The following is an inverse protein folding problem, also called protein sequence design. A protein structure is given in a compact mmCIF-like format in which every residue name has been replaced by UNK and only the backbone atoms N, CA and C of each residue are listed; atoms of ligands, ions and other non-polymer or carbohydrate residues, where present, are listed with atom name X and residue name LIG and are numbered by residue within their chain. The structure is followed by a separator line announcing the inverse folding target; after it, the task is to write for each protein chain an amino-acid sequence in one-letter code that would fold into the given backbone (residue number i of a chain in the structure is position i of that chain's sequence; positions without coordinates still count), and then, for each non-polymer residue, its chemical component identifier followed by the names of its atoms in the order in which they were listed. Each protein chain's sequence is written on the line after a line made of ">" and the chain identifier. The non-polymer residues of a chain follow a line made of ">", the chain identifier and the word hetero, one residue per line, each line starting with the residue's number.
data_IF_965332407633
#
_entry.id   IF_965332407633
#
_cell.length_a   1.000
_cell.length_b   1.000
_cell.length_c   1.000
_cell.angle_alpha   90.00
_cell.angle_beta   90.00
_cell.angle_gamma   90.00
#
_symmetry.space_group_name_H-M   'P 1'
#
loop_
_entity.id
_entity.type
_entity.pdbx_description
1 polymer ?
#
# COMPACT_ATOMS: atom_id res chain seq x y z
N UNK A 1 -36.31 15.52 11.59
CA UNK A 1 -35.28 16.59 11.02
C UNK A 1 -34.46 16.69 11.53
N UNK A 2 -33.26 16.63 11.60
CA UNK A 2 -32.34 15.41 10.63
C UNK A 2 -31.57 14.59 10.44
N UNK A 3 -31.84 12.72 9.96
CA UNK A 3 -31.05 12.38 10.08
C UNK A 3 -30.90 11.37 8.62
N UNK A 4 -30.46 12.30 7.61
CA UNK A 4 -30.43 11.28 6.05
C UNK A 4 -29.55 12.09 5.77
N UNK A 5 -28.45 11.74 5.89
CA UNK A 5 -27.28 11.24 5.74
C UNK A 5 -26.68 10.15 5.72
N UNK A 6 -26.96 9.24 5.04
CA UNK A 6 -26.63 8.00 4.71
C UNK A 6 -25.71 8.84 3.51
N UNK A 7 -24.39 8.56 3.55
CA UNK A 7 -23.20 8.97 2.86
C UNK A 7 -23.44 7.41 2.65
N UNK A 8 -24.30 7.44 1.12
CA UNK A 8 -23.76 6.24 0.03
C UNK A 8 -22.25 6.14 0.39
N UNK A 9 -21.60 5.09 0.57
CA UNK A 9 -20.30 4.87 0.70
C UNK A 9 -20.09 4.41 -0.58
N UNK A 10 -19.81 4.80 -1.59
CA UNK A 10 -19.97 4.71 -3.10
C UNK A 10 -18.21 3.75 -2.80
N UNK A 11 -18.05 2.62 -2.99
CA UNK A 11 -17.10 1.98 -2.89
C UNK A 11 -15.70 3.27 -4.01
N UNK A 12 -14.98 3.96 -3.72
CA UNK A 12 -14.17 4.93 -4.20
C UNK A 12 -13.17 3.94 -4.95
N UNK A 13 -13.04 3.22 -5.56
CA UNK A 13 -12.54 2.64 -6.61
C UNK A 13 -12.45 2.85 -8.23
N UNK A 14 -13.43 3.72 -8.41
CA UNK A 14 -13.39 4.79 -9.57
C UNK A 14 -12.13 5.79 -9.60
N UNK A 15 -11.22 6.18 -10.88
CA UNK A 15 -10.33 7.17 -10.81
C UNK A 15 -10.70 8.10 -10.11
N UNK A 16 -12.16 8.75 -10.87
CA UNK A 16 -12.87 9.87 -10.82
C UNK A 16 -13.40 10.24 -8.96
N UNK A 17 -13.42 9.22 -8.50
CA UNK A 17 -14.01 9.36 -7.30
C UNK A 17 -12.52 9.17 -6.11
N UNK A 18 -11.13 9.18 -6.38
CA UNK A 18 -10.37 8.80 -5.77
C UNK A 18 -9.73 10.16 -5.33
N UNK A 19 -9.39 10.91 -6.68
CA UNK A 19 -9.46 12.58 -6.87
C UNK A 19 -10.60 13.43 -6.13
N UNK A 20 -11.42 13.37 -6.70
CA UNK A 20 -12.17 14.24 -5.78
C UNK A 20 -12.37 14.15 -3.95
N UNK A 21 -11.87 12.66 -3.48
CA UNK A 21 -11.52 12.85 -1.68
C UNK A 21 -10.57 13.81 -1.71
N UNK A 22 -9.52 14.21 -2.87
CA UNK A 22 -8.21 14.60 -2.66
C UNK A 22 -8.65 16.04 -2.56
N UNK A 23 -9.76 16.67 -2.47
CA UNK A 23 -10.46 17.97 -2.40
C UNK A 23 -10.50 18.74 -1.04
N UNK A 24 -9.70 17.90 -0.22
CA UNK A 24 -10.09 18.77 1.26
C UNK A 24 -8.60 18.41 1.72
N UNK A 25 -7.77 17.80 1.44
CA UNK A 25 -5.87 16.80 1.30
C UNK A 25 -5.51 18.60 0.44
N UNK A 26 -6.04 18.75 -0.74
CA UNK A 26 -5.55 20.09 -1.36
C UNK A 26 -5.28 21.34 -0.11
N UNK A 27 -6.34 21.39 0.37
CA UNK A 27 -6.34 22.72 1.56
C UNK A 27 -5.23 22.35 2.34
N UNK A 28 -4.92 21.46 3.22
CA UNK A 28 -4.84 20.81 4.24
C UNK A 28 -2.40 21.42 3.45
N UNK A 29 -2.32 20.66 2.84
CA UNK A 29 -1.29 20.76 1.35
C UNK A 29 -1.13 22.44 1.61
N UNK A 30 -1.97 23.24 1.30
CA UNK A 30 -1.95 24.71 1.07
C UNK A 30 -1.13 25.37 2.43
N UNK A 31 -1.90 24.62 3.24
CA UNK A 31 -1.92 25.33 5.01
C UNK A 31 -0.31 24.85 5.74
N UNK A 32 0.46 23.64 5.21
CA UNK A 32 0.98 23.40 5.66
C UNK A 32 1.76 22.60 4.66
N UNK A 33 2.86 23.14 3.91
CA UNK A 33 3.41 22.52 2.45
C UNK A 33 4.20 21.75 3.16
N UNK A 34 4.70 20.68 2.23
CA UNK A 34 6.01 20.06 2.40
C UNK A 34 7.15 20.87 2.45
N UNK A 35 8.12 21.41 3.22
CA UNK A 35 9.62 21.60 3.11
C UNK A 35 10.55 20.72 2.18
N UNK A 36 11.13 21.18 1.14
CA UNK A 36 12.19 21.08 0.45
C UNK A 36 13.40 20.08 1.30
N UNK A 37 13.57 20.38 2.12
CA UNK A 37 14.66 19.68 3.03
C UNK A 37 13.84 17.94 3.83
N UNK A 38 12.39 17.77 3.22
CA UNK A 38 11.83 16.60 3.91
C UNK A 38 11.23 16.14 2.68
N UNK A 39 11.53 16.34 1.04
CA UNK A 39 11.34 15.98 -0.23
C UNK A 39 12.53 14.39 -0.38
N UNK A 40 11.80 13.61 -0.79
CA UNK A 40 12.77 12.29 -1.08
C UNK A 40 14.15 12.31 -2.46
N UNK A 41 13.85 13.79 -2.88
CA UNK A 41 15.26 14.49 -3.70
C UNK A 41 16.34 14.71 -2.87
N UNK A 42 16.04 15.20 -1.69
CA UNK A 42 16.75 15.89 -0.61
C UNK A 42 18.10 14.89 0.24
N UNK A 43 17.47 13.54 -0.69
CA UNK A 43 18.75 12.45 -0.27
C UNK A 43 20.31 12.87 0.24
N UNK A 44 20.71 13.53 -0.50
CA UNK A 44 22.15 14.21 -0.33
C UNK A 44 22.40 14.82 1.13
N UNK A 45 21.20 15.35 2.03
CA UNK A 45 21.64 16.36 3.21
C UNK A 45 20.52 15.31 4.11
N UNK A 46 20.62 15.60 5.25
CA UNK A 46 19.84 15.61 6.44
C UNK A 46 18.78 16.26 6.33
N UNK A 47 17.60 16.02 6.78
CA UNK A 47 17.24 14.46 7.69
C UNK A 47 16.86 13.16 6.96
N UNK A 48 17.00 13.45 5.54
CA UNK A 48 16.43 13.04 4.50
C UNK A 48 17.77 11.59 3.58
N UNK A 49 18.82 12.12 3.93
CA UNK A 49 20.32 11.43 3.73
C UNK A 49 20.13 10.53 5.12
N UNK A 50 20.65 9.21 4.43
CA UNK A 50 19.93 8.11 5.45
C UNK A 50 21.87 8.09 5.96
N UNK A 51 21.60 7.54 7.77
CA UNK A 51 23.32 7.31 8.24
C UNK A 51 23.94 6.23 8.02
N UNK A 52 23.35 5.11 7.05
CA UNK A 52 23.48 3.99 6.66
C UNK A 52 22.87 3.61 5.59
N UNK A 53 23.43 2.65 4.19
CA UNK A 53 22.88 2.05 3.10
C UNK A 53 22.80 0.58 3.30
N UNK A 54 21.70 0.70 4.34
CA UNK A 54 21.90 -0.81 4.70
C UNK A 54 20.35 -2.01 4.10
N UNK A 55 20.06 -1.18 2.68
CA UNK A 55 19.28 -1.80 1.77
C UNK A 55 17.79 -2.02 2.94
N UNK A 56 17.30 -1.50 3.49
CA UNK A 56 15.77 -1.64 4.59
C UNK A 56 14.65 -1.72 3.33
N UNK A 57 13.78 -3.08 3.92
CA UNK A 57 12.49 -3.05 3.33
C UNK A 57 11.51 -2.34 3.90
N UNK A 58 10.38 -2.08 3.46
CA UNK A 58 9.48 -1.17 3.85
C UNK A 58 8.87 -1.87 4.94
N UNK A 59 8.57 -2.85 5.22
CA UNK A 59 8.26 -3.59 6.18
C UNK A 59 9.01 -3.36 7.82
N UNK A 60 10.25 -3.24 7.35
CA UNK A 60 11.48 -3.13 8.89
C UNK A 60 11.39 -1.97 8.86
N UNK A 61 10.93 -0.67 8.23
CA UNK A 61 10.83 0.57 8.98
C UNK A 61 9.73 0.95 9.38
N UNK A 62 8.60 0.80 8.18
CA UNK A 62 7.23 1.29 8.35
C UNK A 62 6.05 0.00 9.39
N UNK A 63 6.53 -1.34 9.05
CA UNK A 63 5.19 -2.58 9.59
C UNK A 63 5.34 -2.53 10.62
N UNK A 64 5.17 -2.09 11.78
CA UNK A 64 5.60 -2.82 13.12
C UNK A 64 5.39 -4.10 13.97
N UNK A 65 5.64 -4.60 13.41
CA UNK A 65 5.30 -5.96 14.18
C UNK A 65 5.77 -6.11 15.61
N UNK A 66 6.52 -5.22 15.81
CA UNK A 66 7.26 -5.23 17.05
C UNK A 66 7.60 -3.79 17.25
N UNK A 67 6.65 -3.37 19.11
CA UNK A 67 7.06 -1.95 19.10
C UNK A 67 8.47 -1.64 19.22
N UNK A 68 8.94 -2.69 19.65
CA UNK A 68 10.69 -1.89 19.84
C UNK A 68 11.37 -2.52 18.75
N UNK A 69 10.90 -2.83 17.76
CA UNK A 69 11.86 -3.72 16.19
C UNK A 69 12.09 -4.78 16.62
N UNK A 70 12.53 -5.43 17.82
CA UNK A 70 13.14 -6.54 18.17
C UNK A 70 13.05 -7.42 16.97
N UNK A 71 12.09 -7.53 15.98
CA UNK A 71 11.77 -8.49 14.92
C UNK A 71 12.97 -8.26 14.09
N UNK A 72 13.32 -6.84 13.93
CA UNK A 72 14.33 -6.59 12.68
C UNK A 72 15.86 -7.26 13.38
N UNK A 73 15.97 -7.04 14.62
CA UNK A 73 16.92 -7.98 15.28
C UNK A 73 17.35 -9.11 15.00
N UNK A 74 16.23 -10.02 15.16
CA UNK A 74 15.78 -11.19 15.50
C UNK A 74 16.45 -11.97 13.55
N UNK A 75 15.86 -10.73 12.75
CA UNK A 75 15.85 -11.41 11.34
C UNK A 75 17.10 -10.95 10.79
N UNK A 76 17.56 -10.02 11.22
CA UNK A 76 19.04 -9.65 10.47
C UNK A 76 20.58 -9.48 11.05
N UNK A 77 20.12 -9.56 12.40
CA UNK A 77 21.33 -9.64 13.58
C UNK A 77 21.56 -11.59 13.31
N UNK A 78 20.53 -12.04 14.35
CA UNK A 78 20.04 -13.51 14.69
C UNK A 78 20.43 -14.26 13.24
N UNK A 79 19.54 -13.70 12.79
CA UNK A 79 19.30 -14.53 11.53
C UNK A 79 18.26 -15.99 11.84
N UNK A 80 17.51 -15.29 12.66
CA UNK A 80 16.07 -16.28 12.78
C UNK A 80 15.22 -16.13 11.82
N UNK A 81 14.27 -17.58 11.39
CA UNK A 81 13.15 -16.95 10.46
C UNK A 81 11.79 -16.34 11.20
N UNK A 82 10.94 -15.61 10.84
CA UNK A 82 10.12 -15.63 11.19
C UNK A 82 8.58 -16.44 11.00
N UNK A 83 7.80 -16.87 11.65
CA UNK A 83 6.66 -17.61 11.49
C UNK A 83 5.34 -16.76 10.24
N UNK A 84 5.78 -17.07 8.86
CA UNK A 84 4.90 -16.40 7.80
C UNK A 84 3.84 -17.05 7.52
N UNK A 85 3.94 -18.37 7.80
CA UNK A 85 2.23 -18.96 8.00
C UNK A 85 1.39 -18.25 8.92
N UNK A 86 1.18 -16.95 9.42
CA UNK A 86 0.08 -16.64 10.09
C UNK A 86 -1.06 -15.83 9.16
N UNK A 87 -2.48 -16.57 9.46
CA UNK A 87 -3.60 -16.37 8.34
C UNK A 87 -3.37 -14.57 8.15
N UNK A 88 -3.61 -13.94 9.09
CA UNK A 88 -3.44 -12.52 8.59
C UNK A 88 -2.38 -11.96 7.76
N UNK A 89 -1.10 -12.56 7.43
CA UNK A 89 0.00 -12.53 6.13
C UNK A 89 -0.45 -13.16 4.91
N UNK A 90 -0.90 -14.30 5.44
CA UNK A 90 -1.47 -15.21 4.23
C UNK A 90 -2.27 -14.39 3.47
N UNK A 91 -3.64 -14.00 4.06
CA UNK A 91 -4.77 -13.36 4.00
C UNK A 91 -4.49 -11.94 3.19
N UNK A 92 -3.41 -11.53 3.79
CA UNK A 92 -2.68 -10.09 2.82
C UNK A 92 -2.19 -10.18 1.78
N UNK A 93 -1.14 -11.01 1.56
CA UNK A 93 -0.44 -11.69 0.29
C UNK A 93 -1.42 -12.32 -0.36
N UNK A 94 -2.49 -12.69 -0.19
CA UNK A 94 -3.87 -13.37 -1.05
C UNK A 94 -4.55 -12.14 -1.85
N UNK A 95 -4.96 -11.12 -1.13
CA UNK A 95 -5.69 -10.19 -1.63
C UNK A 95 -4.84 -9.23 -2.62
N UNK A 96 -3.42 -8.98 -2.07
CA UNK A 96 -1.89 -8.80 -3.13
C UNK A 96 -2.37 -9.11 -4.94
N UNK A 97 -2.27 -10.34 -4.78
CA UNK A 97 -2.31 -11.77 -5.72
C UNK A 97 -3.68 -11.18 -6.60
N UNK A 98 -4.62 -11.28 -5.95
CA UNK A 98 -6.36 -11.38 -6.65
C UNK A 98 -6.42 -9.62 -6.98
N UNK A 99 -6.11 -8.54 -6.78
CA UNK A 99 -5.40 -7.07 -6.77
C UNK A 99 -4.66 -6.91 -8.30
N UNK A 100 -3.67 -7.63 -8.22
CA UNK A 100 -2.66 -7.54 -9.31
C UNK A 100 -3.36 -8.64 -10.58
N UNK A 101 -3.72 -9.51 -10.13
CA UNK A 101 -4.57 -10.03 -11.11
C UNK A 101 -5.75 -9.94 -11.87
N UNK A 102 -6.64 -9.01 -11.01
CA UNK A 102 -8.11 -8.10 -11.86
C UNK A 102 -7.32 -7.36 -12.15
N UNK A 103 -5.57 -6.70 -12.23
CA UNK A 103 -5.62 -5.69 -12.73
C UNK A 103 -5.04 -5.87 -14.09
N UNK A 104 -4.41 -6.95 -14.31
CA UNK A 104 -3.82 -6.88 -15.22
C UNK A 104 -4.76 -7.60 -16.08
N UNK A 105 -5.66 -8.04 -16.20
CA UNK A 105 -6.71 -8.40 -16.77
C UNK A 105 -7.65 -7.52 -17.29
N UNK A 106 -8.03 -6.64 -16.58
CA UNK A 106 -8.85 -4.99 -16.91
C UNK A 106 -7.30 -4.44 -18.21
N UNK A 107 -6.33 -4.68 -17.54
CA UNK A 107 -5.56 -3.82 -18.86
C UNK A 107 -5.38 -3.99 -19.61
N UNK A 108 -5.24 -5.62 -20.24
CA UNK A 108 -5.41 -6.24 -21.45
C UNK A 108 -6.50 -5.77 -22.11
N UNK A 109 -7.66 -5.73 -21.33
CA UNK A 109 -8.93 -4.96 -22.29
C UNK A 109 -8.92 -4.00 -22.48
N UNK A 110 -7.96 -2.80 -22.19
CA UNK A 110 -8.18 -1.56 -21.57
C UNK A 110 -7.63 -0.93 -23.02
N UNK A 111 -6.03 -1.96 -23.24
CA UNK A 111 -5.30 -1.97 -24.19
C UNK A 111 -5.72 -2.66 -25.50
N UNK A 112 -6.28 -3.50 -25.65
CA UNK A 112 -6.53 -4.62 -27.09
C UNK A 112 -8.19 -4.19 -27.69
N UNK A 113 -8.44 -2.77 -27.07
CA UNK A 113 -10.06 -2.54 -27.44
C UNK A 113 -10.90 -3.08 -27.77
N UNK A 114 -10.89 -4.26 -26.42
CA UNK A 114 -11.74 -5.63 -26.60
C UNK A 114 -12.66 -4.97 -25.85
N UNK A 115 -14.61 -5.50 -26.43
CA UNK A 115 -15.21 -5.00 -25.87
C UNK A 115 -15.30 -5.18 -23.76
N UNK A 116 -15.47 -3.83 -23.10
CA UNK A 116 -15.60 -4.63 -21.64
C UNK A 116 -16.48 -5.72 -21.39
N UNK A 117 -17.80 -5.11 -21.53
CA UNK A 117 -18.58 -6.07 -21.54
C UNK A 117 -18.64 -7.72 -21.39
N UNK A 118 -18.33 -7.55 -22.76
CA UNK A 118 -17.97 -9.07 -23.52
C UNK A 118 -16.83 -10.07 -22.41
N UNK A 119 -16.30 -9.33 -22.39
CA UNK A 119 -14.85 -9.71 -21.82
C UNK A 119 -14.65 -9.90 -19.82
N UNK A 120 -15.62 -8.74 -19.35
CA UNK A 120 -16.81 -9.19 -18.24
C UNK A 120 -16.68 -10.72 -18.21
N UNK A 121 -17.80 -11.14 -18.97
CA UNK A 121 -18.49 -12.48 -19.13
C UNK A 121 -17.72 -13.18 -19.37
N UNK A 122 -16.30 -12.95 -20.27
CA UNK A 122 -15.22 -14.22 -20.33
C UNK A 122 -14.48 -14.43 -19.17
N UNK A 123 -14.31 -13.62 -18.49
CA UNK A 123 -12.91 -13.99 -17.42
C UNK A 123 -13.48 -14.90 -16.10
N UNK A 124 -12.52 -15.95 -16.42
CA UNK A 124 -12.44 -17.23 -15.12
C UNK A 124 -11.12 -17.46 -14.91
N UNK A 125 -10.49 -16.53 -13.95
CA UNK A 125 -9.34 -16.44 -13.57
C UNK A 125 -8.89 -18.29 -13.10
N UNK A 126 -7.89 -18.10 -12.97
CA UNK A 126 -7.27 -19.76 -12.16
C UNK A 126 -6.51 -19.12 -11.24
N UNK A 127 -7.44 -18.96 -9.69
CA UNK A 127 -6.94 -17.95 -8.69
C UNK A 127 -6.32 -19.32 -7.05
N UNK A 128 -5.41 -19.50 -7.00
CA UNK A 128 -4.76 -20.45 -5.97
C UNK A 128 -5.24 -19.59 -4.29
N UNK A 129 -6.64 -20.25 -4.02
CA UNK A 129 -7.08 -19.16 -3.08
C UNK A 129 -7.51 -20.24 -1.42
N UNK A 130 -7.10 -21.64 -1.76
CA UNK A 130 -7.39 -22.48 -0.76
C UNK A 130 -8.91 -22.30 -0.05
N UNK A 131 -8.76 -22.37 0.87
CA UNK A 131 -10.34 -22.06 1.91
C UNK A 131 -11.05 -20.60 1.80
N UNK A 132 -9.99 -19.89 0.81
CA UNK A 132 -11.14 -18.42 0.40
C UNK A 132 -11.03 -18.07 -0.80
N UNK A 133 -11.03 -19.32 -1.28
CA UNK A 133 -12.30 -19.14 -3.02
C UNK A 133 -12.55 -18.53 -2.74
N UNK A 134 -14.16 -18.42 -2.53
CA UNK A 134 -14.94 -17.76 -2.57
C UNK A 134 -15.23 -16.20 -2.26
N UNK A 135 -14.27 -15.53 -1.42
CA UNK A 135 -13.76 -14.66 -1.12
C UNK A 135 -13.10 -14.08 -2.38
N UNK A 136 -11.93 -14.43 -2.44
CA UNK A 136 -11.25 -14.02 -3.87
C UNK A 136 -11.94 -14.21 -5.63
N UNK A 137 -13.04 -14.99 -5.21
CA UNK A 137 -13.54 -14.91 -6.94
C UNK A 137 -14.74 -13.65 -6.33
N UNK A 138 -14.99 -13.27 -5.21
CA UNK A 138 -15.78 -12.00 -5.28
C UNK A 138 -15.34 -10.68 -5.21
N UNK A 139 -14.09 -10.82 -4.81
CA UNK A 139 -13.13 -9.85 -4.94
C UNK A 139 -12.48 -9.69 -6.12
N UNK A 140 -12.00 -10.38 -7.19
CA UNK A 140 -11.85 -10.42 -8.46
C UNK A 140 -12.84 -10.22 -8.93
N UNK A 141 -13.80 -10.71 -9.14
CA UNK A 141 -15.07 -9.89 -9.98
C UNK A 141 -15.42 -8.62 -9.90
N UNK A 142 -15.75 -8.41 -8.75
CA UNK A 142 -16.18 -6.86 -7.97
C UNK A 142 -14.81 -5.95 -8.98
N UNK A 143 -13.82 -5.82 -8.49
CA UNK A 143 -12.64 -5.45 -8.90
C UNK A 143 -12.91 -5.27 -10.80
N UNK A 144 -12.75 -6.60 -11.14
CA UNK A 144 -12.63 -6.60 -12.91
C UNK A 144 -13.89 -5.72 -13.47
N UNK A 145 -15.44 -5.94 -12.80
CA UNK A 145 -16.13 -5.32 -13.21
C UNK A 145 -16.66 -3.56 -12.88
N UNK A 146 -15.95 -3.27 -11.46
CA UNK A 146 -15.61 -1.89 -11.77
C UNK A 146 -14.57 -1.29 -12.69
N UNK A 147 -13.22 -1.82 -12.55
CA UNK A 147 -12.39 -1.01 -13.85
C UNK A 147 -12.74 -0.94 -15.18
N UNK A 148 -13.72 -2.44 -15.42
CA UNK A 148 -14.33 -2.51 -16.85
C UNK A 148 -15.30 -1.30 -17.35
N UNK A 149 -16.50 -1.11 -15.76
CA UNK A 149 -17.63 -0.55 -16.04
C UNK A 149 -16.62 1.44 -16.26
N UNK A 150 -15.82 1.69 -15.56
CA UNK A 150 -14.72 2.91 -15.83
C UNK A 150 -14.14 2.87 -17.33
N UNK A 151 -13.59 1.55 -18.17
CA UNK A 151 -13.15 1.30 -19.31
C UNK A 151 -14.08 1.61 -20.43
N UNK A 152 -15.20 1.11 -20.26
CA UNK A 152 -16.32 1.54 -21.20
C UNK A 152 -16.89 3.04 -20.87
N UNK A 153 -17.20 3.05 -19.71
CA UNK A 153 -17.25 4.78 -19.62
C UNK A 153 -16.71 5.21 -20.58
N UNK A 154 -14.98 5.83 -19.78
CA UNK A 154 -14.14 6.33 -20.90
C UNK A 154 -14.70 6.36 -22.26
N UNK A 155 -14.76 5.18 -22.94
CA UNK A 155 -14.92 5.02 -24.43
C UNK A 155 -15.86 5.97 -24.71
N UNK A 156 -17.04 5.38 -23.98
CA UNK A 156 -18.56 5.81 -24.56
C UNK A 156 -18.26 7.30 -24.66
N UNK A 157 -17.95 7.94 -23.59
CA UNK A 157 -18.15 9.51 -23.38
C UNK A 157 -17.12 10.00 -24.16
N UNK A 158 -16.12 9.97 -24.28
CA UNK A 158 -14.44 10.64 -24.85
C UNK A 158 -14.62 10.04 -26.33
N UNK A 159 -15.05 8.91 -26.79
CA UNK A 159 -14.91 8.58 -27.99
C UNK A 159 -13.69 8.05 -28.79
N UNK A 160 -12.55 7.41 -27.07
CA UNK A 160 -11.66 6.79 -27.21
C UNK A 160 -10.56 6.55 -25.91
N UNK A 161 -9.28 6.61 -26.21
CA UNK A 161 -9.26 6.34 -24.34
C UNK A 161 -8.54 8.00 -23.82
N UNK A 162 -8.58 7.62 -22.90
CA UNK A 162 -9.28 9.12 -22.07
C UNK A 162 -8.33 8.31 -20.50
N UNK A 163 -8.82 9.61 -19.40
CA UNK A 163 -8.82 10.06 -18.24
C UNK A 163 -9.24 8.83 -17.44
N UNK A 164 -8.92 7.99 -16.67
CA UNK A 164 -9.82 6.74 -16.15
C UNK A 164 -9.78 5.17 -17.14
N UNK A 165 -9.28 5.12 -17.85
CA UNK A 165 -9.17 4.00 -18.92
C UNK A 165 -8.61 3.01 -18.50
N UNK A 166 -7.43 3.07 -17.25
CA UNK A 166 -6.27 2.04 -16.88
C UNK A 166 -6.74 1.82 -15.49
N UNK A 167 -7.00 0.74 -15.46
CA UNK A 167 -6.64 0.25 -13.88
C UNK A 167 -6.00 0.59 -13.22
N UNK A 168 -6.06 0.35 -11.89
CA UNK A 168 -4.78 0.43 -11.13
C UNK A 168 -3.49 -0.18 -11.74
N UNK A 169 -2.42 -0.17 -11.70
CA UNK A 169 -1.25 -0.78 -12.06
C UNK A 169 -0.44 -1.22 -11.19
N UNK A 170 -0.61 -2.13 -10.81
CA UNK A 170 -0.21 -3.39 -9.57
C UNK A 170 1.54 -3.79 -9.15
N UNK A 171 2.13 -3.52 -8.74
CA UNK A 171 3.41 -4.44 -8.69
C UNK A 171 4.88 -3.59 -8.92
N UNK A 172 4.68 -2.21 -9.21
CA UNK A 172 5.51 -1.71 -9.42
C UNK A 172 7.00 -1.39 -8.70
N UNK A 173 7.61 -1.72 -9.47
CA UNK A 173 9.10 -1.31 -8.66
C UNK A 173 9.57 0.05 -8.83
N UNK A 174 10.19 0.56 -7.19
CA UNK A 174 11.20 1.84 -7.19
C UNK A 174 11.84 1.81 -6.11
N UNK A 175 13.14 2.08 -6.87
CA UNK A 175 14.69 2.35 -6.31
C UNK A 175 14.40 3.08 -4.87
N UNK A 176 14.54 2.32 -3.75
CA UNK A 176 14.84 3.08 -2.83
C UNK A 176 16.06 3.18 -2.41
N UNK A 177 17.21 3.15 -3.01
CA UNK A 177 18.69 3.06 -2.52
C UNK A 177 19.18 4.34 -2.08
N UNK A 178 18.61 5.35 -2.91
CA UNK A 178 19.15 6.81 -2.00
C UNK A 178 18.53 7.32 -0.93
N UNK A 179 18.08 6.46 -0.10
CA UNK A 179 17.03 6.59 1.03
C UNK A 179 17.69 5.69 2.26
N UNK A 180 18.17 4.20 1.66
CA UNK A 180 19.00 3.31 2.43
C UNK A 180 17.93 2.22 2.74
N UNK A 181 17.10 2.28 1.75
CA UNK A 181 16.36 1.41 1.21
C UNK A 181 16.66 0.60 0.53
N UNK A 182 15.77 -1.04 -0.15
CA UNK A 182 16.06 -1.57 -0.66
C UNK A 182 15.93 -0.92 -2.19
N UNK A 183 16.26 -1.64 -3.12
CA UNK A 183 16.55 -1.05 -4.70
C UNK A 183 15.64 -2.00 -5.73
N UNK A 184 14.91 -2.83 -4.92
CA UNK A 184 13.75 -3.58 -5.19
C UNK A 184 12.48 -3.45 -4.59
N UNK A 185 12.11 -2.43 -4.06
CA UNK A 185 10.90 -1.95 -2.95
C UNK A 185 10.04 -2.21 -4.23
N UNK A 186 8.77 -2.47 -3.68
CA UNK A 186 7.47 -2.56 -4.50
C UNK A 186 6.29 -1.89 -4.11
N UNK A 187 5.53 -0.86 -4.26
CA UNK A 187 4.34 -0.29 -4.69
C UNK A 187 3.37 -1.08 -4.90
N UNK A 188 1.94 -1.36 -3.90
CA UNK A 188 1.37 -2.22 -4.35
C UNK A 188 0.51 -1.95 -5.85
N UNK A 189 0.17 -0.23 -5.60
CA UNK A 189 -0.61 -0.57 -6.79
C UNK A 189 -0.19 1.40 -7.26
N UNK A 190 -0.52 1.72 -8.59
CA UNK A 190 -0.31 2.90 -8.67
C UNK A 190 -1.90 3.52 -9.16
N UNK A 191 -2.82 3.50 -8.40
CA UNK A 191 -4.47 4.48 -8.90
C UNK A 191 -3.90 5.60 -10.04
N UNK A 192 -4.30 5.38 -11.20
CA UNK A 192 -4.46 7.01 -11.56
C UNK A 192 -3.22 7.90 -11.50
N UNK A 193 -1.99 7.43 -11.55
CA UNK A 193 -0.81 8.52 -10.48
C UNK A 193 -0.73 9.05 -9.20
N UNK A 194 -1.40 8.26 -8.94
CA UNK A 194 -1.71 7.99 -7.36
C UNK A 194 -0.91 7.17 -6.48
N UNK A 195 -0.19 7.15 -5.40
CA UNK A 195 0.16 5.60 -4.93
C UNK A 195 -0.93 5.04 -4.31
N UNK A 196 -1.48 3.76 -4.23
CA UNK A 196 -1.77 2.84 -3.64
C UNK A 196 -1.57 2.01 -2.49
N UNK A 197 -1.80 2.06 -1.53
CA UNK A 197 -0.78 1.16 -0.52
C UNK A 197 -2.66 0.16 -0.02
N UNK A 198 -2.57 -1.37 -0.14
CA UNK A 198 -3.49 -2.52 -0.09
C UNK A 198 -3.52 -2.75 1.61
N UNK A 199 -4.14 -3.28 1.76
CA UNK A 199 -4.40 -3.60 3.21
C UNK A 199 -5.43 -4.24 3.56
N UNK A 200 -5.06 -5.11 4.65
CA UNK A 200 -6.24 -6.17 5.20
C UNK A 200 -6.35 -5.83 6.77
N UNK A 201 -7.80 -6.64 6.98
CA UNK A 201 -8.13 -5.91 8.73
C UNK A 201 -7.94 -4.59 9.23
N UNK A 202 -7.75 -4.01 9.98
CA UNK A 202 -8.12 -2.64 10.71
C UNK A 202 -7.03 -1.66 9.87
N UNK A 203 -7.88 -0.49 10.27
CA UNK A 203 -7.01 0.87 10.20
C UNK A 203 -5.37 0.76 11.15
N UNK A 204 -4.87 1.07 10.80
CA UNK A 204 -3.25 1.42 11.71
C UNK A 204 -2.76 2.50 11.31
N UNK A 205 -1.99 3.61 11.91
CA UNK A 205 -1.06 4.57 12.04
C UNK A 205 -0.07 4.42 11.09
N UNK A 206 0.59 3.25 11.23
CA UNK A 206 1.93 2.70 10.75
C UNK A 206 1.49 2.44 9.18
N UNK A 207 0.26 2.46 8.69
CA UNK A 207 -0.06 1.87 7.44
C UNK A 207 0.42 3.48 6.40
N UNK A 208 0.07 4.83 7.20
CA UNK A 208 0.26 5.85 6.72
C UNK A 208 1.89 6.03 6.82
N UNK A 209 2.00 5.74 7.50
CA UNK A 209 3.62 5.44 7.27
C UNK A 209 4.28 5.00 6.04
N UNK A 210 3.79 3.95 6.24
CA UNK A 210 4.70 2.76 4.83
C UNK A 210 4.22 3.74 3.97
N UNK A 211 2.60 3.99 3.61
CA UNK A 211 2.42 4.94 2.17
C UNK A 211 3.54 5.78 1.85
N UNK A 212 4.27 6.86 2.86
CA UNK A 212 4.76 7.87 2.92
C UNK A 212 6.42 7.44 2.51
N UNK A 213 6.53 6.13 3.45
CA UNK A 213 7.76 5.97 2.36
C UNK A 213 8.42 5.54 1.05
N UNK A 214 7.23 5.16 0.36
CA UNK A 214 6.98 4.81 -0.95
C UNK A 214 6.58 5.68 -1.06
N UNK A 215 6.33 7.21 -1.04
CA UNK A 215 6.42 8.29 -1.45
C UNK A 215 7.50 9.02 -1.81
N UNK A 216 8.42 8.94 -0.58
CA UNK A 216 9.58 9.27 -0.21
C UNK A 216 10.92 8.63 -1.36
N UNK A 217 10.16 7.47 -1.56
CA UNK A 217 11.81 6.52 -2.11
C UNK A 217 10.96 6.72 -4.26
N UNK A 218 9.56 7.25 -4.42
CA UNK A 218 9.57 7.29 -5.37
C UNK A 218 9.84 9.00 -5.47
N UNK A 219 9.78 9.77 -4.70
CA UNK A 219 10.33 11.04 -5.16
C UNK A 219 12.06 11.24 -5.31
N UNK A 220 12.74 10.37 -4.72
CA UNK A 220 14.17 9.72 -4.60
C UNK A 220 14.46 9.42 -6.10
N UNK A 221 13.48 8.81 -6.60
CA UNK A 221 13.98 7.79 -7.67
C UNK A 221 13.60 8.90 -8.73
N UNK A 222 12.65 9.74 -9.21
CA UNK A 222 11.84 10.38 -10.13
C UNK A 222 11.91 11.74 -9.85
N UNK A 223 12.28 12.18 -8.92
CA UNK A 223 12.66 14.16 -8.17
C UNK A 223 11.20 14.48 -8.98
N UNK A 224 9.90 13.97 -9.12
CA UNK A 224 8.60 14.07 -9.10
C UNK A 224 8.10 14.54 -7.48
N UNK A 225 7.19 15.55 -7.28
CA UNK A 225 6.68 15.05 -6.21
C UNK A 225 5.23 14.31 -5.69
N UNK A 226 5.66 13.66 -4.39
CA UNK A 226 4.52 12.73 -4.15
C UNK A 226 3.71 13.29 -2.57
N UNK A 227 2.72 14.11 -2.60
CA UNK A 227 2.13 14.37 -1.84
C UNK A 227 0.95 14.13 -1.42
N UNK A 228 0.58 12.96 -2.00
CA UNK A 228 -0.69 12.14 -1.72
C UNK A 228 -0.99 10.86 -1.96
N UNK A 229 -1.63 10.09 -1.09
CA UNK A 229 -1.85 8.79 -1.47
C UNK A 229 -3.09 8.47 -0.69
N UNK A 230 -3.23 7.02 -1.33
CA UNK A 230 -4.45 5.71 -0.75
C UNK A 230 -4.19 4.78 0.00
N UNK A 231 -4.59 4.33 1.02
CA UNK A 231 -4.86 3.74 2.21
C UNK A 231 -6.19 2.48 1.56
N UNK A 232 -6.47 1.54 0.85
CA UNK A 232 -7.67 0.43 0.70
C UNK A 232 -7.12 -0.57 1.30
N UNK A 233 -8.18 -1.15 1.79
CA UNK A 233 -8.80 -1.77 2.66
C UNK A 233 -9.49 -2.92 2.35
N UNK A 234 -9.10 -4.16 1.81
CA UNK A 234 -10.02 -5.02 1.45
C UNK A 234 -10.44 -5.88 2.89
N UNK A 235 -11.66 -6.20 3.08
CA UNK A 235 -12.47 -6.82 4.07
C UNK A 235 -13.13 -7.77 3.71
N UNK A 236 -14.02 -8.23 4.80
CA UNK A 236 -15.29 -9.03 4.46
C UNK A 236 -14.84 -11.08 4.72
N UNK A 237 -13.83 -11.39 5.02
CA UNK A 237 -13.48 -12.32 4.87
C UNK A 237 -14.31 -13.29 5.55
N UNK A 238 -14.30 -14.48 5.38
CA UNK A 238 -15.54 -15.05 5.92
C UNK A 238 -16.97 -14.83 6.05
N UNK A 239 -17.89 -13.41 5.78
CA UNK A 239 -19.29 -12.90 5.45
C UNK A 239 -19.40 -13.17 3.91
N UNK A 240 -18.41 -13.78 3.03
CA UNK A 240 -19.06 -13.91 1.82
C UNK A 240 -19.41 -12.40 1.27
N UNK A 241 -18.75 -11.49 1.62
CA UNK A 241 -18.63 -10.40 1.26
C UNK A 241 -17.19 -9.61 0.87
N UNK A 242 -17.42 -8.55 -0.03
CA UNK A 242 -16.26 -7.83 -0.31
C UNK A 242 -16.71 -6.62 0.47
N UNK A 243 -15.81 -6.37 1.49
CA UNK A 243 -15.97 -4.41 1.89
C UNK A 243 -14.94 -4.08 2.03
N UNK A 244 -14.72 -2.97 1.12
CA UNK A 244 -13.82 -1.55 0.75
C UNK A 244 -13.99 -0.84 1.34
N UNK A 245 -12.69 0.02 1.97
CA UNK A 245 -12.75 1.47 2.31
C UNK A 245 -11.43 1.95 2.25
N UNK A 246 -11.74 3.42 1.84
CA UNK A 246 -10.35 4.36 1.04
C UNK A 246 -10.23 5.04 2.28
N UNK A 247 -9.50 5.44 2.55
CA UNK A 247 -8.47 6.03 2.79
C UNK A 247 -7.46 7.22 2.30
N UNK A 248 -8.07 8.41 2.00
CA UNK A 248 -6.89 9.57 1.24
C UNK A 248 -6.40 10.18 2.12
N UNK A 249 -4.73 10.15 1.75
CA UNK A 249 -3.86 10.29 2.96
C UNK A 249 -3.06 11.50 2.31
N UNK A 250 -2.89 12.50 3.16
CA UNK A 250 -1.93 13.84 2.87
C UNK A 250 -0.25 13.43 3.14
N UNK A 251 0.31 13.39 2.50
CA UNK A 251 1.56 13.01 3.02
C UNK A 251 2.59 14.17 3.46
N UNK A 252 2.17 14.81 5.19
CA UNK A 252 2.61 15.51 5.37
C UNK A 252 4.01 15.70 6.38
N UNK A 253 4.76 16.88 6.13
CA UNK A 253 5.92 16.93 6.80
C UNK A 253 6.15 16.15 8.01
N UNK A 254 4.83 15.91 9.13
CA UNK A 254 5.22 14.76 9.92
C UNK A 254 5.30 13.47 9.62
N UNK A 255 4.43 12.53 8.98
CA UNK A 255 4.64 11.88 8.16
C UNK A 255 5.90 11.08 7.70
N UNK A 256 6.89 12.43 7.29
CA UNK A 256 7.77 12.30 6.21
C UNK A 256 8.87 12.11 7.67
N UNK A 257 8.81 13.01 8.63
CA UNK A 257 9.61 13.41 9.82
C UNK A 257 9.95 11.20 10.40
N UNK A 258 8.08 10.84 10.93
CA UNK A 258 7.92 10.13 11.42
C UNK A 258 8.79 8.36 11.04
N UNK A 259 8.53 9.14 9.48
CA UNK A 259 9.23 7.55 8.69
C UNK A 259 10.45 7.52 8.21
N UNK A 260 11.24 8.76 8.41
CA UNK A 260 12.56 8.98 8.28
C UNK A 260 13.64 8.78 10.01
N UNK A 261 12.79 9.27 11.04
CA UNK A 261 13.20 8.42 12.40
C UNK A 261 13.04 7.41 12.11
N UNK A 262 12.51 6.75 12.26
CA UNK A 262 11.64 4.92 11.91
C UNK A 262 13.25 4.39 11.44
N UNK A 263 12.93 4.97 10.19
CA UNK A 263 14.46 4.31 9.26
C UNK A 263 15.71 4.79 10.20
N UNK A 264 15.94 5.49 10.98
CA UNK A 264 17.15 5.72 11.50
C UNK A 264 17.17 5.06 12.74
N UNK A 265 16.10 5.07 13.38
CA UNK A 265 16.13 3.61 14.49
C UNK A 265 16.43 2.38 14.05
N UNK A 266 15.77 2.09 13.06
CA UNK A 266 16.07 0.83 12.42
C UNK A 266 17.82 0.40 12.33
N UNK A 267 18.14 1.49 11.63
CA UNK A 267 20.10 1.60 11.24
C UNK A 267 20.21 1.46 12.56
N UNK A 268 20.08 2.18 13.61
CA UNK A 268 20.84 1.97 14.63
C UNK A 268 20.94 0.52 15.68
N UNK A 269 19.59 0.53 15.22
CA UNK A 269 19.52 -1.44 15.96
C UNK A 269 20.36 -2.11 15.44
N UNK A 270 20.40 -1.65 13.82
CA UNK A 270 21.46 -2.99 13.21
C UNK A 270 22.77 -2.70 13.01
N UNK A 271 23.13 -1.60 12.85
CA UNK A 271 24.92 -1.15 13.38
C UNK A 271 25.24 -1.51 14.55
N UNK A 272 24.11 -0.83 15.64
CA UNK A 272 24.84 -1.12 17.19
C UNK A 272 25.12 -2.35 17.35
N UNK A 273 23.99 -3.77 16.51
CA UNK A 273 24.20 -5.25 16.71
C UNK A 273 23.41 -5.15 18.37
N UNK A 274 22.39 -4.37 19.21
CA UNK A 274 22.01 -4.44 20.20
C UNK A 274 20.64 -4.77 20.12
N UNK A 275 20.37 -6.05 21.30
CA UNK A 275 18.94 -6.54 21.19
C UNK A 275 18.06 -5.03 21.94
N UNK A 276 17.01 -4.52 21.41
CA UNK A 276 16.23 -3.47 22.00
C UNK A 276 15.47 -4.05 23.13
N UNK A 277 15.46 -5.16 22.65
CA UNK A 277 14.79 -6.18 24.00
C UNK A 277 13.38 -6.16 23.84
N UNK A 278 12.23 -7.18 24.63
CA UNK A 278 11.28 -7.25 24.02
C UNK A 278 9.81 -5.82 24.51
N UNK A 279 8.78 -5.44 23.83
CA UNK A 279 8.33 -4.48 24.27
C UNK A 279 6.99 -4.97 25.20
N UNK A 280 6.85 -4.31 25.72
CA UNK A 280 6.02 -4.49 27.26
C UNK A 280 4.26 -5.38 27.08
N UNK A 281 3.99 -5.35 25.86
CA UNK A 281 3.03 -6.11 24.93
C UNK A 281 3.63 -6.57 23.94
N UNK A 282 3.56 -7.62 23.35
CA UNK A 282 4.07 -8.78 22.42
C UNK A 282 2.57 -8.48 21.41
N UNK A 283 2.87 -8.70 20.22
CA UNK A 283 1.29 -8.67 19.46
C UNK A 283 1.62 -9.99 19.05
N UNK A 284 0.83 -10.71 19.12
CA UNK A 284 0.72 -12.22 18.39
C UNK A 284 0.48 -12.42 17.02
N UNK A 285 0.28 -10.65 16.43
CA UNK A 285 0.38 -10.98 15.43
C UNK A 285 2.03 -11.31 14.55
N UNK A 286 2.88 -11.29 15.41
CA UNK A 286 4.38 -10.61 15.13
C UNK A 286 4.57 -11.85 14.78
N UNK A 287 5.65 -11.74 13.57
CA UNK A 287 5.81 -13.07 13.24
C UNK A 287 7.37 -13.93 14.19
N UNK A 288 7.65 -13.23 14.74
CA UNK A 288 8.55 -13.38 15.81
C UNK A 288 8.29 -14.18 17.20
N UNK A 289 6.66 -14.12 17.58
CA UNK A 289 6.21 -14.42 18.98
C UNK A 289 6.88 -15.27 19.78
N UNK A 290 6.02 -16.14 18.98
CA UNK A 290 6.89 -17.92 19.22
C UNK A 290 8.37 -17.99 20.03
N UNK A 291 9.05 -17.61 18.85
CA UNK A 291 10.37 -17.17 19.59
C UNK A 291 10.88 -16.48 20.54
N UNK A 292 10.43 -15.06 20.59
CA UNK A 292 10.17 -14.18 21.79
C UNK A 292 10.00 -14.83 22.72
N UNK A 293 8.82 -15.57 23.31
CA UNK A 293 8.09 -16.18 23.74
C UNK A 293 8.37 -18.09 24.44
N UNK A 294 9.48 -18.30 23.65
CA UNK A 294 10.21 -19.74 23.80
C UNK A 294 9.03 -20.92 23.57
N UNK A 295 7.97 -20.31 22.68
CA UNK A 295 7.22 -21.77 22.17
C UNK A 295 7.47 -21.91 21.07
#
# INVERSE_FOLDING_TARGET
>A
MDNILGVLIIPMLSQAEMFRSLRKLHSWRSSDPVPEELRGWSYHRPPVRPRSYLGLSMHEVAYLYCPTKRDVYLRRIMKVKGDWDKPHIQLGSLVHKVVGRASRDVALVALSGQDPVEAFSSFNPSLECGEMEEYCRKLYKFLTLTWLADTARSRAVYGGEALGLFPWVSEIRVDGSLLGLSNKLSIDALGSLALVEVKTGKREDFHKVGLTGYALAVESSLEVPVDFGFLVYFNGVGKGEVEVQVDPVYVSPDLRKEFLDRRDEVVDIVVSQRDPGMPPTCPEACPFYSTCNGR
#
